data_IF_400822595146
#
_entry.id   IF_400822595146
#
_cell.length_a   1.000
_cell.length_b   1.000
_cell.length_c   1.000
_cell.angle_alpha   90.00
_cell.angle_beta   90.00
_cell.angle_gamma   90.00
#
_symmetry.space_group_name_H-M   'P 1'
#
loop_
_entity.id
_entity.type
_entity.pdbx_description
1 polymer ?
#
# COMPACT_ATOMS: atom_id res chain seq x y z
N UNK A 1 -17.32 15.12 -3.53
CA UNK A 1 -16.13 15.04 -2.33
C UNK A 1 -15.88 13.44 -2.62
N UNK A 2 -16.51 12.35 -2.00
CA UNK A 2 -16.57 10.96 -2.17
C UNK A 2 -15.18 10.35 -3.07
N UNK A 3 -15.80 10.75 -4.32
CA UNK A 3 -14.81 10.20 -5.36
C UNK A 3 -13.21 11.04 -5.36
N UNK A 4 -13.39 12.47 -4.90
CA UNK A 4 -11.56 13.29 -4.44
C UNK A 4 -11.20 12.19 -3.28
N UNK A 5 -11.93 11.84 -2.20
CA UNK A 5 -11.00 10.91 -1.38
C UNK A 5 -10.76 9.39 -1.94
N UNK A 6 -11.45 9.04 -2.70
CA UNK A 6 -11.35 7.45 -3.46
C UNK A 6 -9.76 7.69 -4.43
N UNK A 7 -9.86 8.45 -4.92
CA UNK A 7 -8.63 9.37 -6.09
C UNK A 7 -7.45 9.48 -5.13
N UNK A 8 -7.29 10.09 -3.96
CA UNK A 8 -6.28 10.33 -2.81
C UNK A 8 -6.00 9.02 -2.36
N UNK A 9 -7.39 8.59 -1.33
CA UNK A 9 -6.29 6.99 -0.95
C UNK A 9 -6.05 5.69 -1.81
N UNK A 10 -6.17 6.33 -3.07
CA UNK A 10 -5.94 5.40 -4.15
C UNK A 10 -4.44 5.60 -4.75
N UNK A 11 -4.09 7.06 -5.12
CA UNK A 11 -3.16 7.57 -5.01
C UNK A 11 -2.08 7.04 -4.33
N UNK A 12 -2.76 7.23 -3.23
CA UNK A 12 -1.74 6.88 -1.71
C UNK A 12 -1.19 5.79 -1.36
N UNK A 13 -2.13 4.89 -1.34
CA UNK A 13 -2.16 3.27 -1.50
C UNK A 13 -1.30 2.93 -2.35
N UNK A 14 -1.31 3.11 -3.67
CA UNK A 14 -0.16 3.16 -4.87
C UNK A 14 1.24 3.92 -4.80
N UNK A 15 1.99 4.49 -4.42
CA UNK A 15 2.43 5.13 -3.73
C UNK A 15 3.59 4.68 -2.43
N UNK A 16 2.95 3.91 -1.82
CA UNK A 16 2.99 3.47 -0.51
C UNK A 16 3.97 2.01 -1.20
N UNK A 17 3.27 1.24 -1.87
CA UNK A 17 3.48 -0.01 -2.95
C UNK A 17 4.86 0.62 -3.49
N UNK A 18 5.24 1.46 -4.24
CA UNK A 18 6.24 1.96 -4.97
C UNK A 18 7.45 2.44 -4.24
N UNK A 19 7.03 2.98 -3.14
CA UNK A 19 8.24 3.47 -1.97
C UNK A 19 8.88 2.23 -1.11
N UNK A 20 7.97 0.86 -1.16
CA UNK A 20 8.60 -0.25 -0.26
C UNK A 20 9.52 -0.43 -1.68
N UNK A 21 9.66 -0.51 -3.15
CA UNK A 21 10.52 -1.50 -3.74
C UNK A 21 11.76 -0.03 -3.76
N UNK A 22 11.84 1.42 -3.36
CA UNK A 22 12.62 2.00 -3.63
C UNK A 22 13.39 1.83 -1.83
N UNK A 23 12.41 1.49 -0.93
CA UNK A 23 12.86 1.16 0.22
C UNK A 23 14.26 -0.15 0.27
N UNK A 24 13.56 -0.95 -0.76
CA UNK A 24 14.57 -2.11 -0.97
C UNK A 24 15.95 -2.40 -1.38
N UNK A 25 15.69 -0.70 -2.22
CA UNK A 25 17.23 -0.87 -3.02
C UNK A 25 17.55 0.07 -2.19
N UNK A 26 17.52 0.76 -1.26
CA UNK A 26 17.96 2.03 -0.64
C UNK A 26 19.18 1.09 0.52
N UNK A 27 18.21 0.08 1.43
CA UNK A 27 18.70 -0.87 1.92
C UNK A 27 19.97 -1.53 1.47
N UNK A 28 19.53 -2.35 -0.16
CA UNK A 28 20.71 -3.03 -0.44
C UNK A 28 21.43 -2.06 -1.20
N UNK A 29 21.84 -1.02 -1.52
CA UNK A 29 22.72 0.11 -2.12
C UNK A 29 23.68 -0.39 -0.84
N UNK A 30 22.96 0.22 0.45
CA UNK A 30 24.14 0.61 1.59
C UNK A 30 24.42 -0.57 1.89
N UNK A 31 23.92 -2.05 2.16
CA UNK A 31 24.87 -3.00 2.36
C UNK A 31 25.85 -3.34 1.09
N UNK A 32 25.49 -2.99 -0.27
CA UNK A 32 26.38 -3.00 -0.92
C UNK A 32 28.02 -1.75 -0.98
N UNK A 33 27.59 -0.73 -0.24
CA UNK A 33 28.79 -0.10 0.16
C UNK A 33 28.34 0.81 -0.27
N UNK A 34 27.28 1.69 -0.86
CA UNK A 34 26.87 2.53 -1.32
C UNK A 34 27.36 4.10 -0.11
N UNK A 35 27.94 3.77 1.26
CA UNK A 35 27.38 4.17 2.43
C UNK A 35 26.53 5.35 2.57
N UNK A 36 26.56 6.18 3.84
CA UNK A 36 25.07 6.56 4.88
C UNK A 36 24.50 7.13 4.04
N UNK A 37 24.07 7.79 2.83
CA UNK A 37 23.30 8.81 2.07
C UNK A 37 22.43 7.42 1.80
N UNK A 38 22.69 6.03 1.13
CA UNK A 38 21.51 5.47 1.34
C UNK A 38 20.87 4.91 2.30
N UNK A 39 21.45 4.80 3.24
CA UNK A 39 20.55 4.55 4.79
C UNK A 39 19.71 5.76 5.02
N UNK A 40 20.37 6.97 4.79
CA UNK A 40 19.36 8.54 5.29
C UNK A 40 18.06 7.93 4.23
N UNK A 41 18.57 7.72 2.96
CA UNK A 41 17.42 7.63 2.02
C UNK A 41 16.52 6.62 2.40
N UNK A 42 17.10 5.58 2.83
CA UNK A 42 15.71 4.40 3.56
C UNK A 42 15.40 5.17 4.75
N UNK A 43 15.71 5.69 5.64
CA UNK A 43 15.39 6.16 7.24
C UNK A 43 14.33 6.97 6.71
N UNK A 44 14.54 8.42 5.58
CA UNK A 44 13.49 9.11 5.14
C UNK A 44 12.53 8.83 4.31
N UNK A 45 12.49 8.06 3.53
CA UNK A 45 11.67 7.27 2.70
C UNK A 45 10.35 6.55 3.38
N UNK A 46 10.77 5.86 4.59
CA UNK A 46 10.29 4.65 5.43
C UNK A 46 9.54 5.93 6.85
N UNK A 47 10.23 6.46 7.34
CA UNK A 47 9.46 7.38 7.83
C UNK A 47 8.88 8.46 7.84
N UNK A 48 9.05 9.32 7.14
CA UNK A 48 8.31 10.91 6.46
C UNK A 48 7.41 10.34 5.13
N UNK A 49 7.78 9.38 4.24
CA UNK A 49 6.86 9.32 3.27
C UNK A 49 5.97 8.20 3.16
N UNK A 50 6.45 7.19 3.42
CA UNK A 50 5.45 5.91 3.78
C UNK A 50 4.88 5.74 4.74
N UNK A 51 5.37 6.27 6.12
CA UNK A 51 4.37 6.03 7.22
C UNK A 51 3.71 7.48 7.09
N UNK A 52 3.82 8.63 6.70
CA UNK A 52 3.00 9.47 6.57
C UNK A 52 1.99 9.74 5.35
N UNK A 53 2.31 8.67 4.53
CA UNK A 53 1.24 8.35 3.30
C UNK A 53 0.30 7.26 4.17
N UNK A 54 0.66 6.42 4.90
CA UNK A 54 -0.15 5.74 5.77
C UNK A 54 -1.15 5.87 6.19
N UNK A 55 -0.92 7.23 7.32
CA UNK A 55 -1.64 8.30 8.01
C UNK A 55 -2.40 8.53 7.22
N UNK A 56 -2.01 9.40 5.86
CA UNK A 56 -3.26 9.76 4.94
C UNK A 56 -3.88 8.89 4.47
N UNK A 57 -3.69 7.78 4.12
CA UNK A 57 -4.67 6.88 3.72
C UNK A 57 -5.77 6.42 4.54
N UNK A 58 -4.99 5.83 6.16
CA UNK A 58 -6.17 5.87 7.21
C UNK A 58 -7.22 7.05 7.08
N UNK A 59 -6.72 8.44 7.35
CA UNK A 59 -7.60 9.68 7.54
C UNK A 59 -8.58 9.95 6.26
N UNK A 60 -7.81 10.11 5.27
CA UNK A 60 -8.93 9.99 3.71
C UNK A 60 -9.69 8.64 3.56
N UNK A 61 -9.99 7.32 4.92
CA UNK A 61 -11.03 6.50 3.96
C UNK A 61 -12.13 6.87 4.93
N UNK A 62 -11.89 7.64 5.78
CA UNK A 62 -13.74 8.23 6.48
C UNK A 62 -14.53 8.58 5.24
N UNK A 63 -13.62 9.57 4.41
CA UNK A 63 -14.37 10.16 3.37
C UNK A 63 -14.84 9.32 1.75
N UNK A 64 -13.74 8.54 1.26
CA UNK A 64 -13.59 7.42 1.19
C UNK A 64 -14.38 6.40 0.49
N UNK A 65 -14.63 5.86 1.94
CA UNK A 65 -15.46 4.37 1.78
C UNK A 65 -16.72 4.84 4.06
N UNK A 66 -17.37 5.92 3.57
CA UNK A 66 -18.17 6.42 5.04
C UNK A 66 -18.71 5.10 5.29
N UNK A 67 -18.84 5.04 6.40
CA UNK A 67 -19.72 4.08 7.71
C UNK A 67 -19.27 2.56 7.14
N UNK A 68 -18.45 2.12 6.25
CA UNK A 68 -17.34 1.06 5.66
C UNK A 68 -16.68 0.50 6.31
N UNK A 69 -17.12 0.47 7.91
CA UNK A 69 -16.08 0.06 8.99
C UNK A 69 -14.95 -0.58 8.97
N UNK A 70 -15.09 -1.83 8.12
CA UNK A 70 -14.37 -2.78 7.46
C UNK A 70 -13.10 -1.95 7.23
N UNK A 71 -13.20 -1.67 6.17
CA UNK A 71 -12.30 -1.05 4.99
C UNK A 71 -11.80 0.18 6.15
N UNK A 72 -11.97 1.48 6.49
CA UNK A 72 -11.29 2.01 7.74
C UNK A 72 -10.57 1.49 8.41
N UNK A 73 -10.93 0.08 9.30
CA UNK A 73 -10.31 -0.56 10.02
C UNK A 73 -9.08 -1.11 9.46
N UNK A 74 -9.61 -1.53 8.22
CA UNK A 74 -7.92 -2.31 7.32
C UNK A 74 -7.08 -0.53 7.32
N UNK A 75 -7.69 -0.08 6.71
CA UNK A 75 -6.11 1.01 6.51
C UNK A 75 -5.92 1.58 7.95
N UNK A 76 -6.24 1.48 9.09
CA UNK A 76 -6.02 1.77 10.14
C UNK A 76 -4.81 1.18 10.54
N UNK A 77 -4.95 -0.57 10.63
CA UNK A 77 -4.39 -1.30 10.32
C UNK A 77 -3.34 -1.22 9.77
N UNK A 78 -3.01 -0.93 8.75
CA UNK A 78 -2.13 -0.08 7.54
C UNK A 78 -0.89 0.24 8.10
N UNK A 79 -1.65 1.53 9.40
CA UNK A 79 -1.32 2.57 9.77
C UNK A 79 -0.51 1.91 10.87
N UNK A 80 -1.26 1.08 11.98
CA UNK A 80 -0.78 0.43 12.97
C UNK A 80 0.53 -0.56 12.49
N UNK A 81 0.37 -1.16 11.72
CA UNK A 81 1.86 -2.21 11.02
C UNK A 81 2.92 -1.01 10.47
N UNK A 82 3.03 0.43 9.91
CA UNK A 82 3.83 1.07 9.26
C UNK A 82 4.36 1.60 10.81
N UNK A 83 3.34 1.61 12.08
CA UNK A 83 4.43 2.48 13.21
C UNK A 83 4.70 1.28 14.01
N UNK A 84 4.48 -0.08 13.81
CA UNK A 84 5.26 -1.07 14.76
C UNK A 84 7.00 -1.22 13.96
N UNK A 85 6.73 -0.97 12.23
CA UNK A 85 7.69 -1.18 11.69
C UNK A 85 8.92 -0.18 12.00
N UNK A 86 8.69 1.01 12.20
CA UNK A 86 8.97 1.86 12.96
C UNK A 86 10.17 1.69 14.67
N UNK A 87 9.49 1.45 14.85
CA UNK A 87 9.66 0.76 16.33
C UNK A 87 10.67 -0.50 16.46
N UNK A 88 10.54 -1.74 14.95
CA UNK A 88 11.63 -2.50 14.95
C UNK A 88 13.35 -2.05 14.03
N UNK A 89 12.84 -0.74 14.19
CA UNK A 89 14.50 -0.71 13.44
C UNK A 89 15.40 -0.19 14.96
N UNK A 90 16.09 -1.30 14.77
CA UNK A 90 17.24 -0.73 15.81
C UNK A 90 18.11 0.39 16.04
N UNK A 91 18.17 1.16 17.48
CA UNK A 91 18.94 2.11 17.79
C UNK A 91 20.12 1.66 17.66
N UNK A 92 20.58 0.82 18.45
CA UNK A 92 21.94 0.61 18.25
C UNK A 92 22.49 -0.88 17.76
N UNK A 93 23.90 -0.40 17.92
CA UNK A 93 24.83 -1.82 16.65
C UNK A 93 24.60 -3.11 17.44
N UNK A 94 23.62 -3.31 18.18
CA UNK A 94 23.78 -4.81 18.92
C UNK A 94 22.27 -5.42 18.42
N UNK A 95 21.86 -5.05 17.57
CA UNK A 95 20.55 -5.68 17.20
C UNK A 95 20.72 -6.98 16.84
N UNK A 96 19.75 -7.72 16.97
CA UNK A 96 19.72 -9.18 16.72
C UNK A 96 19.29 -9.47 15.14
N UNK A 97 19.84 -9.86 14.48
CA UNK A 97 19.38 -9.50 12.73
C UNK A 97 17.97 -10.44 12.32
N UNK A 98 17.48 -11.14 13.71
CA UNK A 98 16.24 -11.61 13.53
C UNK A 98 15.14 -10.56 13.10
N UNK A 99 15.85 -9.13 14.40
CA UNK A 99 14.51 -7.85 14.62
C UNK A 99 14.59 -7.54 12.99
N UNK A 100 15.75 -7.97 12.23
CA UNK A 100 16.09 -7.17 11.02
C UNK A 100 15.14 -7.29 9.82
N UNK A 101 15.70 -9.10 10.07
CA UNK A 101 14.65 -9.94 9.20
C UNK A 101 12.80 -9.72 8.98
N UNK A 102 12.76 -9.34 10.77
CA UNK A 102 11.05 -9.25 11.16
C UNK A 102 10.63 -8.01 9.54
N UNK A 103 11.39 -7.04 10.50
CA UNK A 103 11.34 -5.16 9.94
C UNK A 103 10.79 -5.55 8.36
N UNK A 104 12.18 -6.42 7.60
CA UNK A 104 11.81 -6.92 6.36
C UNK A 104 10.41 -7.40 5.91
N UNK A 105 10.25 -8.83 6.77
CA UNK A 105 9.10 -9.41 6.24
C UNK A 105 7.90 -8.25 6.62
N UNK A 106 7.67 -8.10 7.54
CA UNK A 106 6.39 -6.82 7.78
C UNK A 106 6.58 -5.91 7.13
N UNK A 107 7.45 -5.54 6.15
CA UNK A 107 7.70 -4.57 4.72
C UNK A 107 6.63 -4.83 3.93
N UNK A 108 7.35 -6.49 3.56
CA UNK A 108 6.06 -7.09 2.69
C UNK A 108 4.86 -7.29 2.97
N UNK A 109 4.56 -7.34 4.10
CA UNK A 109 3.12 -7.56 4.46
C UNK A 109 2.12 -6.05 4.62
N UNK A 110 2.76 -5.06 4.68
CA UNK A 110 2.78 -3.79 4.48
C UNK A 110 1.89 -3.19 3.19
N UNK A 111 3.36 -3.65 1.96
CA UNK A 111 3.14 -3.71 0.90
C UNK A 111 1.84 -4.51 0.51
N UNK A 112 1.66 -5.89 0.67
CA UNK A 112 0.25 -6.12 0.41
C UNK A 112 -1.21 -5.61 0.74
N UNK A 113 -0.78 -5.48 1.77
CA UNK A 113 -2.58 -4.20 2.55
C UNK A 113 -2.40 -3.52 1.49
N UNK A 114 -1.70 -2.36 0.97
CA UNK A 114 -1.44 -1.06 0.69
C UNK A 114 -1.91 -1.59 -0.91
N UNK A 115 -1.29 -2.64 -1.16
CA UNK A 115 -2.04 -2.87 -2.86
C UNK A 115 -3.70 -3.18 -2.80
N UNK A 116 -3.80 -4.40 -1.70
CA UNK A 116 -5.31 -4.61 -1.41
C UNK A 116 -5.91 -3.26 -1.52
N UNK A 117 -5.84 -2.19 -0.60
CA UNK A 117 -6.08 -1.20 -0.49
C UNK A 117 -6.64 -0.19 -1.77
N UNK A 118 -5.53 0.07 -2.76
CA UNK A 118 -4.76 0.09 -3.86
C UNK A 118 -5.94 -0.45 -4.85
N UNK A 119 -6.15 -1.35 -4.97
CA UNK A 119 -6.72 -2.32 -5.87
C UNK A 119 -8.66 -2.10 -5.59
N UNK A 120 -8.91 -2.19 -4.21
CA UNK A 120 -10.12 -1.51 -3.86
C UNK A 120 -10.81 -0.22 -4.29
N UNK A 121 -9.57 0.99 -4.25
CA UNK A 121 -9.28 2.40 -4.44
C UNK A 121 -9.58 2.14 -6.26
N UNK A 122 -9.22 1.56 -6.85
CA UNK A 122 -9.37 1.26 -8.49
C UNK A 122 -10.56 0.58 -8.88
N UNK A 123 -11.26 -0.64 -8.24
CA UNK A 123 -12.42 -0.72 -8.49
C UNK A 123 -13.52 0.38 -8.10
N UNK A 124 -13.43 1.12 -7.01
CA UNK A 124 -14.38 1.79 -6.68
C UNK A 124 -14.45 3.58 -7.49
N UNK A 125 -13.60 3.82 -8.20
CA UNK A 125 -13.40 4.32 -9.53
C UNK A 125 -13.86 4.20 -10.32
N UNK A 126 -14.19 2.85 -10.79
CA UNK A 126 -14.40 2.24 -11.99
C UNK A 126 -13.28 2.27 -13.00
N UNK A 127 -11.84 2.29 -12.59
CA UNK A 127 -10.75 2.02 -13.63
C UNK A 127 -10.41 0.78 -14.16
N UNK A 128 -10.89 -0.07 -13.72
CA UNK A 128 -11.14 -2.01 -14.42
C UNK A 128 -12.16 -1.80 -15.44
N UNK A 129 -11.69 -1.47 -16.66
CA UNK A 129 -12.08 -2.25 -17.73
C UNK A 129 -13.32 -3.50 -17.63
N UNK A 130 -14.85 -3.33 -17.68
CA UNK A 130 -15.39 -5.06 -17.87
C UNK A 130 -14.82 -5.38 -18.65
N UNK A 131 -14.80 -6.80 -18.36
CA UNK A 131 -14.04 -7.64 -19.95
C UNK A 131 -14.89 -7.30 -20.92
N UNK A 132 -14.95 -7.49 -22.36
CA UNK A 132 -15.78 -7.34 -23.43
C UNK A 132 -16.13 -8.72 -23.65
N UNK A 133 -16.48 -9.73 -22.86
CA UNK A 133 -16.78 -11.01 -23.11
C UNK A 133 -18.25 -11.45 -22.20
N UNK A 134 -19.14 -10.84 -21.65
CA UNK A 134 -19.82 -11.10 -20.62
C UNK A 134 -21.28 -11.10 -21.89
N UNK A 135 -21.24 -10.98 -22.42
CA UNK A 135 -22.80 -10.62 -23.11
C UNK A 135 -22.61 -11.25 -24.35
N UNK A 136 -21.72 -12.42 -24.94
CA UNK A 136 -22.39 -13.04 -26.23
C UNK A 136 -22.64 -14.11 -26.00
N UNK A 137 -24.00 -14.31 -25.36
CA UNK A 137 -24.69 -15.71 -25.30
C UNK A 137 -25.96 -15.73 -24.94
N UNK A 138 -26.85 -15.01 -25.36
CA UNK A 138 -28.58 -15.03 -25.13
C UNK A 138 -29.13 -14.35 -26.36
N UNK A 139 -28.84 -14.66 -27.74
CA UNK A 139 -29.84 -14.33 -28.66
C UNK A 139 -30.78 -15.26 -28.37
N UNK A 140 -32.37 -14.62 -28.19
CA UNK A 140 -33.21 -15.46 -28.31
C UNK A 140 -33.45 -16.29 -29.41
N UNK A 141 -33.93 -17.44 -29.60
CA UNK A 141 -34.28 -18.23 -30.38
C UNK A 141 -35.05 -18.10 -31.61
N UNK A 142 -34.94 -17.44 -32.77
CA UNK A 142 -35.45 -16.95 -33.94
C UNK A 142 -36.57 -18.26 -34.13
N UNK A 143 -37.77 -18.37 -34.37
CA UNK A 143 -38.80 -18.83 -34.57
C UNK A 143 -38.97 -19.22 -36.17
N UNK A 144 -38.32 -20.95 -36.32
CA UNK A 144 -38.25 -21.46 -37.56
C UNK A 144 -39.63 -21.00 -38.31
N UNK A 145 -39.83 -21.04 -39.64
CA UNK A 145 -41.23 -20.95 -40.74
C UNK A 145 -41.86 -22.10 -40.87
#
# INVERSE_FOLDING_TARGET
MRRIFLWINFVLASLIVLLIFLQAYFITAYIAGAGEGALDAHGFTGFALIHGAELLVFLTAFGAWPRAWRWIGFTFFLFVLGTVQIFLTPVEERTNGWLHGLHGLLALVVMVIAAIIAHRGMRDLGLRRASPGGDAGTAPPQPMP
#
